data_IF_503617986484
#
_entry.id   IF_503617986484
#
_cell.length_a   1.000
_cell.length_b   1.000
_cell.length_c   1.000
_cell.angle_alpha   90.00
_cell.angle_beta   90.00
_cell.angle_gamma   90.00
#
_symmetry.space_group_name_H-M   'P 1'
#
loop_
_entity.id
_entity.type
_entity.pdbx_description
1 polymer ?
#
# COMPACT_ATOMS: atom_id res chain seq x y z
N UNK A 1 -20.69 8.21 -0.84
CA UNK A 1 -19.91 8.93 -1.62
C UNK A 1 -18.39 8.41 -2.03
N UNK A 2 -17.93 8.32 -3.23
CA UNK A 2 -16.99 8.50 -3.82
C UNK A 2 -15.79 8.78 -4.15
N UNK A 3 -14.38 8.25 -3.82
CA UNK A 3 -13.08 9.12 -3.76
C UNK A 3 -12.95 9.53 -5.05
N UNK A 4 -12.10 10.50 -4.87
CA UNK A 4 -11.25 11.15 -6.15
C UNK A 4 -10.25 9.59 -6.53
N UNK A 5 -10.44 9.90 -8.33
CA UNK A 5 -9.69 9.12 -9.04
C UNK A 5 -7.90 9.07 -8.20
N UNK A 6 -7.51 10.46 -8.25
CA UNK A 6 -5.95 10.44 -7.74
C UNK A 6 -5.59 10.08 -6.43
N UNK A 7 -7.10 10.36 -5.43
CA UNK A 7 -7.08 9.64 -3.85
C UNK A 7 -6.94 8.23 -4.23
N UNK A 8 -7.47 7.07 -5.07
CA UNK A 8 -8.03 5.95 -5.62
C UNK A 8 -6.61 5.51 -5.65
N UNK A 9 -6.12 6.28 -7.18
CA UNK A 9 -4.74 5.64 -7.34
C UNK A 9 -3.30 5.72 -6.07
N UNK A 10 -3.51 7.04 -5.19
CA UNK A 10 -2.50 6.99 -3.85
C UNK A 10 -3.06 5.70 -2.87
N UNK A 11 -4.02 5.47 -2.66
CA UNK A 11 -4.75 4.12 -1.91
C UNK A 11 -3.72 3.07 -2.15
N UNK A 12 -3.89 2.41 -3.43
CA UNK A 12 -4.01 1.63 -4.79
C UNK A 12 -2.32 1.57 -4.75
N UNK A 13 -1.47 2.27 -4.57
CA UNK A 13 -0.08 2.57 -4.37
C UNK A 13 0.64 2.07 -3.16
N UNK A 14 -0.34 2.97 -2.15
CA UNK A 14 0.05 2.65 -0.91
C UNK A 14 -0.22 1.57 -0.03
N UNK A 15 -1.09 0.56 -0.34
CA UNK A 15 -1.72 -0.46 -0.07
C UNK A 15 -0.94 -1.60 -0.73
N UNK A 16 -0.05 -1.20 -2.00
CA UNK A 16 1.09 -2.19 -2.54
C UNK A 16 -0.22 -2.86 -4.01
N UNK A 17 -1.28 -2.34 -4.04
CA UNK A 17 -2.11 -3.22 -5.26
C UNK A 17 -1.73 -2.21 -6.62
N UNK A 18 -1.22 -2.89 -7.02
CA UNK A 18 -0.82 -2.44 -8.38
C UNK A 18 -1.71 -3.21 -9.64
N UNK A 19 -2.61 -2.51 -10.77
CA UNK A 19 -3.09 -3.09 -11.53
C UNK A 19 -2.64 -4.34 -12.57
N UNK A 20 -0.96 -3.98 -12.35
CA UNK A 20 0.12 -4.96 -12.83
C UNK A 20 0.66 -5.77 -12.11
N UNK A 21 0.07 -6.07 -11.15
CA UNK A 21 0.22 -6.98 -9.82
C UNK A 21 -0.01 -7.92 -9.74
N UNK A 22 0.30 -9.01 -10.05
CA UNK A 22 -0.81 -10.65 -10.35
C UNK A 22 -1.20 -10.89 -8.13
N UNK A 23 -2.47 -9.77 -8.46
CA UNK A 23 -3.27 -9.37 -7.04
C UNK A 23 -4.32 -10.90 -7.45
N UNK A 24 -4.79 -11.32 -6.12
CA UNK A 24 -5.93 -12.31 -6.09
C UNK A 24 -6.92 -10.99 -6.81
N UNK A 25 -7.84 -11.84 -7.28
CA UNK A 25 -8.78 -11.11 -8.20
C UNK A 25 -9.77 -10.33 -7.04
N UNK A 26 -10.38 -10.96 -5.73
CA UNK A 26 -11.38 -10.73 -4.57
C UNK A 26 -10.97 -9.67 -3.81
N UNK A 27 -9.46 -9.67 -3.72
CA UNK A 27 -9.01 -8.39 -3.05
C UNK A 27 -8.98 -7.35 -3.84
N UNK A 28 -8.25 -7.06 -5.04
CA UNK A 28 -8.75 -6.18 -5.79
C UNK A 28 -9.65 -5.83 -5.79
N UNK A 29 -11.05 -6.23 -6.41
CA UNK A 29 -12.58 -6.11 -6.27
C UNK A 29 -12.89 -5.18 -4.90
N UNK A 30 -12.75 -6.10 -3.39
CA UNK A 30 -13.18 -5.64 -2.20
C UNK A 30 -12.10 -3.86 -2.25
N UNK A 31 -11.40 -3.67 -2.70
CA UNK A 31 -10.49 -2.18 -2.48
C UNK A 31 -11.28 -1.38 -3.36
N UNK A 32 -11.39 -1.88 -4.49
CA UNK A 32 -12.57 -0.85 -5.85
C UNK A 32 -13.79 -0.56 -4.63
N UNK A 33 -14.58 -1.85 -4.19
CA UNK A 33 -15.87 -1.50 -3.80
C UNK A 33 -15.82 -0.54 -2.60
N UNK A 34 -14.81 -0.99 -1.24
CA UNK A 34 -14.24 0.41 -0.50
C UNK A 34 -14.12 1.49 -0.93
N UNK A 35 -13.74 1.98 -1.87
CA UNK A 35 -13.26 2.87 -1.83
C UNK A 35 -14.24 3.96 -2.71
N UNK A 36 -15.24 2.83 -3.50
CA UNK A 36 -16.99 3.20 -4.28
C UNK A 36 -17.28 4.14 -2.79
N UNK A 37 -17.92 2.89 -1.99
CA UNK A 37 -18.88 2.99 -1.25
C UNK A 37 -18.60 3.38 -0.01
N UNK A 38 -17.83 4.80 0.41
CA UNK A 38 -17.64 5.89 1.52
C UNK A 38 -18.81 5.96 2.54
N UNK A 39 -18.93 5.89 3.48
CA UNK A 39 -20.37 6.12 3.89
C UNK A 39 -20.91 7.25 4.27
N UNK A 40 -19.94 8.14 4.77
CA UNK A 40 -20.49 9.77 4.53
C UNK A 40 -19.38 10.36 4.63
N UNK A 41 -19.18 12.02 5.04
CA UNK A 41 -18.36 12.78 4.92
C UNK A 41 -17.35 12.64 5.99
N UNK A 42 -17.50 12.20 6.92
CA UNK A 42 -16.70 12.06 8.21
C UNK A 42 -15.67 11.08 8.02
N UNK A 43 -15.93 10.02 7.59
CA UNK A 43 -15.28 8.57 6.99
C UNK A 43 -14.29 8.94 6.00
N UNK A 44 -15.18 9.95 4.86
CA UNK A 44 -13.89 10.45 3.70
C UNK A 44 -13.09 11.56 4.28
N UNK A 45 -13.45 12.52 4.74
CA UNK A 45 -11.93 13.07 6.07
C UNK A 45 -11.22 12.57 6.57
N UNK A 46 -11.19 11.35 7.26
CA UNK A 46 -10.90 10.39 7.77
C UNK A 46 -9.64 9.21 6.91
N UNK A 47 -10.27 9.03 5.49
CA UNK A 47 -9.17 8.56 4.60
C UNK A 47 -8.60 9.38 4.07
N UNK A 48 -8.67 10.31 4.09
CA UNK A 48 -7.87 11.44 3.32
C UNK A 48 -7.16 11.61 3.88
N UNK A 49 -6.87 12.18 5.38
CA UNK A 49 -6.20 12.13 6.78
C UNK A 49 -4.96 10.97 6.47
N UNK A 50 -5.61 9.83 6.52
CA UNK A 50 -4.72 8.54 6.39
C UNK A 50 -4.10 8.15 5.27
N UNK A 51 -4.39 8.73 4.01
CA UNK A 51 -3.39 9.43 2.82
C UNK A 51 -2.47 10.26 2.82
N UNK A 52 -2.83 11.17 3.02
CA UNK A 52 -2.07 12.06 3.44
C UNK A 52 -0.58 12.23 4.54
N UNK A 53 -0.90 11.13 5.62
CA UNK A 53 -0.23 10.66 6.69
C UNK A 53 0.14 9.44 6.28
N UNK A 54 0.57 8.89 5.13
CA UNK A 54 0.84 8.05 4.20
C UNK A 54 1.80 8.66 3.33
N UNK A 55 1.54 9.72 2.39
CA UNK A 55 2.46 10.27 1.74
C UNK A 55 3.57 10.96 2.18
N UNK A 56 3.11 11.66 3.34
CA UNK A 56 4.11 12.07 4.75
C UNK A 56 5.33 11.21 4.97
N UNK A 57 4.69 10.26 5.23
CA UNK A 57 5.68 9.03 6.08
C UNK A 57 6.42 8.16 4.97
N UNK A 58 5.97 8.47 3.77
CA UNK A 58 6.12 7.50 2.92
C UNK A 58 7.95 8.56 2.15
N UNK A 59 7.60 9.76 2.04
CA UNK A 59 8.70 10.54 1.48
C UNK A 59 9.68 10.62 2.29
N UNK A 60 9.26 10.53 3.48
CA UNK A 60 10.13 10.50 4.83
C UNK A 60 11.33 9.51 5.40
N UNK A 61 10.31 7.98 4.81
CA UNK A 61 11.22 7.04 4.40
C UNK A 61 12.03 7.11 3.78
N UNK A 62 12.53 8.00 2.75
CA UNK A 62 13.67 7.64 2.17
C UNK A 62 15.06 8.16 3.41
N UNK A 63 15.68 7.49 2.95
CA UNK A 63 16.78 7.99 4.24
C UNK A 63 17.77 8.60 3.36
N UNK A 64 18.04 8.99 2.44
CA UNK A 64 18.65 9.87 1.18
C UNK A 64 17.48 10.76 0.94
N UNK A 65 16.79 11.71 1.33
CA UNK A 65 16.08 12.81 1.23
C UNK A 65 17.20 13.97 0.98
N UNK A 66 17.75 14.27 -0.04
CA UNK A 66 18.49 15.66 0.05
C UNK A 66 17.26 17.09 -0.32
N UNK A 67 17.53 17.51 0.79
CA UNK A 67 16.63 18.56 1.27
C UNK A 67 17.29 19.69 0.52
N UNK A 68 16.98 20.35 -0.65
CA UNK A 68 17.33 21.16 -1.42
C UNK A 68 17.02 22.74 -0.82
N UNK A 69 17.96 23.12 0.04
CA UNK A 69 17.50 24.26 0.06
C UNK A 69 16.95 25.57 -0.88
N UNK A 70 15.45 25.81 -0.75
CA UNK A 70 15.08 27.07 -2.22
C UNK A 70 15.71 28.19 -2.80
N UNK A 71 16.37 28.84 -0.94
CA UNK A 71 17.24 29.95 -1.39
C UNK A 71 18.46 30.13 -1.51
N UNK A 72 19.47 28.70 -1.19
CA UNK A 72 20.74 28.52 -1.34
C UNK A 72 21.08 27.66 -2.25
N UNK A 73 19.87 26.69 -2.59
CA UNK A 73 20.09 25.60 -4.01
C UNK A 73 21.13 24.68 -3.18
N UNK A 74 21.56 24.29 -1.91
CA UNK A 74 22.72 23.44 -1.18
C UNK A 74 21.62 22.32 -0.83
N UNK A 75 21.90 21.59 -1.60
CA UNK A 75 21.22 20.01 -0.90
C UNK A 75 21.95 19.77 0.53
N UNK A 76 21.43 19.43 1.84
CA UNK A 76 21.73 19.03 2.79
C UNK A 76 20.94 17.64 3.29
N UNK A 77 21.93 16.68 4.04
CA UNK A 77 21.67 15.20 4.40
C UNK A 77 20.17 15.76 5.48
N UNK A 78 18.72 15.71 5.30
CA UNK A 78 17.96 15.50 6.07
C UNK A 78 18.17 14.92 7.16
N UNK A 79 18.73 15.92 8.31
CA UNK A 79 18.77 15.47 9.96
C UNK A 79 17.91 14.90 10.73
N UNK A 80 16.47 15.03 10.54
CA UNK A 80 14.93 14.56 10.98
C UNK A 80 15.16 13.46 10.89
N UNK A 81 15.87 11.99 10.10
CA UNK A 81 16.02 10.84 11.03
C UNK A 81 17.38 10.85 11.88
N UNK A 82 17.74 11.87 13.09
CA UNK A 82 18.44 11.48 13.87
C UNK A 82 18.33 11.01 14.71
N UNK A 83 18.55 9.40 15.13
CA UNK A 83 18.25 9.02 16.09
C UNK A 83 18.20 9.77 17.65
N UNK A 84 19.31 10.43 17.96
CA UNK A 84 19.38 11.14 19.02
C UNK A 84 19.81 12.61 18.51
N UNK A 85 19.39 13.56 18.93
CA UNK A 85 19.82 14.87 18.65
C UNK A 85 20.11 15.63 20.36
N UNK A 86 21.50 15.85 20.40
CA UNK A 86 22.20 16.36 21.62
C UNK A 86 22.02 18.02 21.47
N UNK A 87 21.43 18.50 22.08
CA UNK A 87 21.03 19.86 22.21
C UNK A 87 21.75 20.67 23.40
N UNK A 88 23.36 21.29 23.42
CA UNK A 88 24.33 21.59 24.58
C UNK A 88 23.69 23.35 24.02
N UNK A 89 22.75 23.67 25.00
CA UNK A 89 22.81 25.38 25.52
C UNK A 89 23.12 26.03 26.39
N UNK A 90 23.95 26.77 26.39
CA UNK A 90 24.79 27.94 27.28
C UNK A 90 25.41 29.24 26.27
N UNK A 91 26.66 29.37 26.75
CA UNK A 91 27.12 30.82 25.21
C UNK A 91 27.14 30.69 24.31
N UNK A 92 27.59 29.44 23.68
CA UNK A 92 27.93 28.77 22.25
C UNK A 92 26.48 28.00 22.25
N UNK A 93 25.81 28.17 21.40
CA UNK A 93 24.51 26.83 21.03
C UNK A 93 25.50 25.46 20.27
N UNK A 94 25.67 24.41 20.60
CA UNK A 94 25.92 23.70 20.27
C UNK A 94 24.84 22.28 19.57
N UNK A 95 24.62 21.69 18.54
CA UNK A 95 23.66 20.81 18.62
C UNK A 95 24.50 19.40 17.68
N UNK A 96 24.36 18.24 18.57
CA UNK A 96 25.18 17.55 17.87
C UNK A 96 24.52 16.23 17.61
N UNK A 97 23.97 15.80 16.26
CA UNK A 97 23.13 14.72 15.79
C UNK A 97 23.87 13.37 15.31
N UNK A 98 23.40 12.27 15.88
CA UNK A 98 23.99 11.21 15.50
C UNK A 98 23.07 10.30 15.36
N UNK A 99 23.59 9.36 14.31
CA UNK A 99 22.55 8.69 13.37
C UNK A 99 23.36 7.68 13.04
N UNK A 100 22.75 6.28 13.30
CA UNK A 100 22.90 5.28 12.54
C UNK A 100 22.44 4.88 11.16
N UNK A 101 22.65 5.12 9.45
CA UNK A 101 21.91 4.82 8.79
C UNK A 101 20.51 3.91 8.61
N UNK A 102 21.47 2.58 9.16
CA UNK A 102 20.58 1.58 8.42
C UNK A 102 19.49 1.51 9.59
N UNK A 103 19.98 1.53 10.94
CA UNK A 103 18.84 1.66 11.76
C UNK A 103 18.08 2.48 11.29
N UNK A 104 18.24 3.98 11.68
CA UNK A 104 17.68 4.94 10.98
C UNK A 104 16.68 4.85 9.49
N UNK A 105 16.87 3.64 8.79
CA UNK A 105 16.10 3.00 7.54
C UNK A 105 14.73 2.61 7.73
N UNK A 106 15.62 1.60 8.95
CA UNK A 106 14.42 0.45 8.89
C UNK A 106 13.41 0.70 9.92
N UNK A 107 13.40 2.00 11.05
CA UNK A 107 12.19 2.43 11.86
C UNK A 107 11.64 3.31 10.85
N UNK A 108 12.17 4.51 10.12
CA UNK A 108 11.59 5.07 9.33
C UNK A 108 10.31 4.13 7.91
N UNK A 109 11.01 3.44 7.57
CA UNK A 109 10.04 2.29 7.03
C UNK A 109 8.94 1.87 7.84
N UNK A 110 9.20 1.26 8.96
CA UNK A 110 8.68 0.60 9.73
C UNK A 110 7.16 1.80 9.97
N UNK A 111 7.47 2.96 10.51
CA UNK A 111 6.54 4.07 10.82
C UNK A 111 5.42 4.07 9.37
N UNK A 112 5.75 4.45 8.51
CA UNK A 112 4.96 4.21 7.17
C UNK A 112 4.30 2.99 7.01
N UNK A 113 4.61 1.64 7.00
CA UNK A 113 3.88 0.68 7.06
C UNK A 113 2.58 -0.02 8.16
N UNK A 114 3.12 1.11 9.45
CA UNK A 114 2.08 1.44 10.58
C UNK A 114 0.63 2.50 9.98
N UNK A 115 1.10 3.41 9.46
CA UNK A 115 0.45 4.57 8.93
C UNK A 115 -0.55 3.73 7.46
N UNK A 116 -0.31 2.85 6.73
CA UNK A 116 -0.44 2.11 6.12
C UNK A 116 -1.71 1.13 6.27
N UNK A 117 -0.90 0.53 7.88
CA UNK A 117 -1.98 -0.59 8.37
C UNK A 117 -3.38 0.26 8.67
N UNK A 118 -3.00 1.38 9.50
CA UNK A 118 -4.02 1.93 9.47
C UNK A 118 -5.29 2.10 8.71
N UNK A 119 -4.56 3.08 7.47
CA UNK A 119 -5.12 2.81 6.10
C UNK A 119 -6.19 1.76 6.37
N UNK A 120 -5.51 0.87 5.62
CA UNK A 120 -5.83 -0.72 5.87
C UNK A 120 -7.03 -1.19 6.36
N UNK A 121 -7.17 -1.04 7.38
CA UNK A 121 -7.90 -1.24 8.61
C UNK A 121 -9.32 -0.32 8.36
N UNK A 122 -8.98 1.04 7.82
CA UNK A 122 -10.16 2.21 7.89
C UNK A 122 -10.92 1.64 6.98
N UNK A 123 -10.30 1.23 5.77
CA UNK A 123 -11.00 0.51 4.41
C UNK A 123 -11.30 -0.91 4.28
N UNK A 124 -11.29 -1.71 5.69
CA UNK A 124 -11.23 -3.14 5.82
C UNK A 124 -10.75 -4.08 4.83
N UNK A 125 -9.34 -4.09 4.14
CA UNK A 125 -8.86 -4.26 3.42
C UNK A 125 -7.07 -5.21 3.93
N UNK A 126 -6.86 -5.63 2.96
CA UNK A 126 -5.13 -6.50 3.29
C UNK A 126 -4.59 -5.38 2.54
N UNK A 127 -3.36 -5.06 3.80
CA UNK A 127 -2.47 -3.94 3.12
C UNK A 127 -1.05 -5.28 2.71
N UNK A 128 -0.92 -5.13 1.63
CA UNK A 128 -0.09 -5.97 0.87
C UNK A 128 1.78 -5.49 0.79
N UNK A 129 1.97 -4.05 1.59
CA UNK A 129 3.02 -3.66 1.56
C UNK A 129 4.04 -4.44 2.34
N UNK A 130 3.24 -5.05 3.76
CA UNK A 130 3.78 -5.65 4.68
C UNK A 130 4.24 -6.71 4.47
N UNK A 131 5.49 -7.42 4.27
CA UNK A 131 5.83 -8.72 3.83
C UNK A 131 4.94 -10.00 4.88
N UNK A 132 4.45 -10.23 5.89
CA UNK A 132 3.56 -11.50 6.35
C UNK A 132 2.86 -11.61 5.04
N UNK A 133 1.79 -10.48 4.93
CA UNK A 133 0.83 -10.46 3.95
C UNK A 133 0.71 -10.79 2.40
N UNK A 134 2.05 -9.85 2.07
CA UNK A 134 2.80 -9.67 0.48
C UNK A 134 3.39 -11.38 0.86
N UNK A 135 3.25 -12.29 1.51
CA UNK A 135 3.46 -13.90 0.91
C UNK A 135 2.43 -14.45 0.20
N UNK A 136 1.15 -14.28 0.55
CA UNK A 136 0.31 -14.79 0.15
C UNK A 136 -0.03 -14.27 -1.25
N UNK A 137 0.54 -13.21 -2.00
CA UNK A 137 0.59 -13.26 -3.09
C UNK A 137 1.01 -13.95 -4.37
N UNK A 138 2.01 -14.86 -3.66
CA UNK A 138 2.81 -15.67 -4.17
C UNK A 138 1.63 -17.05 -4.31
N UNK A 139 1.67 -17.08 -3.26
CA UNK A 139 0.96 -18.72 -3.08
C UNK A 139 -0.31 -18.63 -3.74
N UNK A 140 -0.51 -19.45 -4.43
CA UNK A 140 -1.51 -19.49 -5.83
C UNK A 140 -2.40 -20.41 -5.91
N UNK A 141 -4.06 -20.56 -5.64
CA UNK A 141 -4.84 -21.57 -5.73
C UNK A 141 -5.47 -21.29 -7.40
N UNK A 142 -5.49 -22.39 -7.99
CA UNK A 142 -6.23 -22.26 -9.18
C UNK A 142 -7.29 -21.73 -9.49
N UNK A 143 -8.48 -21.32 -8.76
CA UNK A 143 -9.60 -20.82 -8.53
C UNK A 143 -9.69 -19.23 -9.18
N UNK A 144 -8.35 -18.75 -8.48
CA UNK A 144 -8.16 -17.63 -8.44
C UNK A 144 -8.02 -16.43 -9.67
N UNK A 145 -7.98 -17.60 -11.21
CA UNK A 145 -7.67 -16.77 -11.94
C UNK A 145 -8.93 -16.37 -12.85
N UNK A 146 -9.61 -15.10 -13.00
CA UNK A 146 -10.39 -14.78 -14.05
C UNK A 146 -10.11 -15.01 -15.43
N UNK A 147 -8.96 -15.17 -15.77
CA UNK A 147 -8.20 -15.88 -16.86
C UNK A 147 -8.31 -17.13 -17.05
N UNK A 148 -8.60 -18.34 -16.03
CA UNK A 148 -7.95 -19.84 -15.92
C UNK A 148 -7.90 -20.29 -17.61
N UNK A 149 -6.63 -20.78 -17.91
CA UNK A 149 -6.81 -21.75 -18.96
C UNK A 149 -8.03 -22.31 -19.44
N UNK A 150 -8.77 -21.95 -20.13
CA UNK A 150 -10.01 -23.03 -20.62
C UNK A 150 -9.69 -24.23 -20.13
N UNK A 151 -10.19 -25.24 -19.38
CA UNK A 151 -9.70 -26.45 -19.16
C UNK A 151 -9.93 -27.20 -19.75
N UNK A 152 -9.01 -28.53 -20.44
CA UNK A 152 -9.31 -28.98 -21.68
C UNK A 152 -11.44 -29.69 -22.01
N UNK A 153 -11.77 -28.97 -23.05
CA UNK A 153 -13.15 -29.37 -23.22
C UNK A 153 -13.55 -30.29 -22.76
N UNK A 154 -14.64 -29.81 -22.09
CA UNK A 154 -15.82 -31.10 -21.39
C UNK A 154 -16.07 -32.10 -23.17
N UNK A 155 -15.50 -33.19 -23.17
CA UNK A 155 -15.95 -33.80 -24.05
C UNK A 155 -17.01 -34.17 -23.81
N UNK A 156 -17.84 -34.75 -22.94
CA UNK A 156 -18.70 -35.35 -22.45
C UNK A 156 -19.86 -34.64 -22.28
N UNK A 157 -20.03 -33.30 -22.80
CA UNK A 157 -21.12 -32.80 -22.78
C UNK A 157 -22.03 -33.36 -24.14
N UNK A 158 -21.47 -33.63 -25.06
CA UNK A 158 -22.63 -33.91 -26.35
C UNK A 158 -22.98 -35.49 -25.78
N UNK A 159 -22.23 -36.13 -25.08
CA UNK A 159 -22.93 -38.11 -24.88
C UNK A 159 -24.23 -37.13 -23.67
N UNK A 160 -24.04 -35.90 -22.65
CA UNK A 160 -25.23 -35.85 -22.05
C UNK A 160 -26.47 -35.43 -22.61
N UNK A 161 -26.08 -34.55 -23.20
CA UNK A 161 -27.12 -33.42 -24.68
C UNK A 161 -27.82 -35.26 -25.32
N UNK A 162 -26.95 -35.84 -25.89
CA UNK A 162 -27.60 -37.45 -26.70
C UNK A 162 -28.55 -38.52 -25.79
N UNK A 163 -28.01 -38.73 -24.42
CA UNK A 163 -28.61 -39.58 -23.47
C UNK A 163 -29.59 -38.95 -23.16
N UNK A 164 -30.10 -37.41 -23.05
CA UNK A 164 -31.36 -36.75 -22.28
C UNK A 164 -31.87 -37.19 -23.23
N UNK A 165 -31.76 -36.93 -24.70
CA UNK A 165 -32.91 -36.92 -25.82
C UNK A 165 -33.65 -38.00 -26.48
N UNK A 166 -32.16 -38.82 -26.14
CA UNK A 166 -32.56 -40.49 -27.02
C UNK A 166 -33.22 -41.47 -26.26
N UNK A 167 -33.23 -41.50 -24.32
CA UNK A 167 -33.13 -42.38 -23.80
C UNK A 167 -33.83 -41.78 -22.24
N UNK A 168 -34.64 -40.61 -22.40
CA UNK A 168 -35.53 -40.10 -21.54
C UNK A 168 -37.37 -41.05 -22.24
#
# INVERSE_FOLDING_TARGET
MQLDELLKTKIRFHLGINAGAQIPAGDRARVEEAMALVPDEYWYKQVVNHVTRCDVTWEKSAYYDLITDPDTGKSSYDTSAASRIEQIRGDVQRSIATTDPLKADEYSWELYLREVDRLAETLYVANYRRPDVRRYLFDRSGAEFIMAVPGPADTAVGSRIYFNQNWR
#
